data_IF_964108442388
#
_entry.id   IF_964108442388
#
_cell.length_a   1.000
_cell.length_b   1.000
_cell.length_c   1.000
_cell.angle_alpha   90.00
_cell.angle_beta   90.00
_cell.angle_gamma   90.00
#
_symmetry.space_group_name_H-M   'P 1'
#
loop_
_entity.id
_entity.type
_entity.pdbx_description
1 polymer ?
#
# COMPACT_ATOMS: atom_id res chain seq x y z
N UNK A 1 4.89 12.53 16.48
CA UNK A 1 3.77 12.83 17.79
C UNK A 1 4.15 14.60 17.72
N UNK A 2 2.88 15.57 17.62
CA UNK A 2 3.23 17.15 17.44
C UNK A 2 3.11 17.41 19.70
N UNK A 3 3.90 17.87 19.79
CA UNK A 3 4.27 18.50 21.14
C UNK A 3 3.66 19.75 21.10
N UNK A 4 2.47 20.47 21.99
CA UNK A 4 2.61 22.14 22.08
C UNK A 4 2.71 22.43 22.97
N UNK A 5 3.29 24.14 23.51
CA UNK A 5 2.60 24.45 24.66
C UNK A 5 3.06 26.12 24.16
N UNK A 6 1.92 27.02 25.31
CA UNK A 6 1.65 28.05 25.37
C UNK A 6 3.23 29.06 25.70
N UNK A 7 3.57 30.13 24.93
CA UNK A 7 4.41 31.34 25.37
C UNK A 7 3.83 32.50 24.86
N UNK A 8 4.01 33.44 26.05
CA UNK A 8 4.32 35.13 26.15
C UNK A 8 4.93 35.74 25.83
N UNK A 9 4.57 36.47 24.44
CA UNK A 9 5.49 37.15 23.47
C UNK A 9 4.83 38.61 23.67
N UNK A 10 5.60 39.33 23.96
CA UNK A 10 5.07 41.37 24.19
C UNK A 10 3.95 41.63 24.35
N UNK A 11 3.41 40.63 25.68
CA UNK A 11 2.23 40.70 26.42
C UNK A 11 0.65 39.40 25.78
N UNK A 12 1.40 38.76 24.54
CA UNK A 12 0.37 37.88 23.99
C UNK A 12 0.63 36.62 23.79
N UNK A 13 -0.25 35.77 23.90
CA UNK A 13 0.20 34.22 23.60
C UNK A 13 -0.08 34.61 22.55
N UNK A 14 1.13 32.88 22.53
CA UNK A 14 1.72 32.01 21.27
C UNK A 14 1.40 30.44 21.24
N UNK A 15 0.98 30.00 20.71
CA UNK A 15 0.89 28.53 20.39
C UNK A 15 2.52 28.11 19.80
N UNK A 16 3.00 27.32 20.75
CA UNK A 16 4.27 27.42 20.36
C UNK A 16 4.43 25.33 19.93
N UNK A 17 4.43 24.90 18.72
CA UNK A 17 4.31 23.62 18.19
C UNK A 17 5.70 23.22 17.69
N UNK A 18 5.62 21.60 18.24
CA UNK A 18 7.31 21.44 18.01
C UNK A 18 6.85 19.65 17.81
N UNK A 19 7.65 19.52 16.87
CA UNK A 19 7.77 18.16 16.05
C UNK A 19 9.26 17.39 16.10
N UNK A 20 9.18 16.18 15.97
CA UNK A 20 10.53 15.89 14.98
C UNK A 20 10.54 15.70 13.42
N UNK A 21 11.51 16.42 12.91
CA UNK A 21 11.49 16.10 11.68
C UNK A 21 13.07 16.32 11.43
N UNK A 22 13.58 14.48 10.63
CA UNK A 22 14.67 14.53 10.79
C UNK A 22 15.49 13.73 11.83
N UNK A 23 16.63 14.35 11.41
CA UNK A 23 17.40 15.16 12.93
C UNK A 23 17.55 16.05 13.39
N UNK A 24 16.40 16.70 13.28
CA UNK A 24 16.90 17.98 14.72
C UNK A 24 14.81 18.36 14.91
N UNK A 25 14.66 18.58 15.75
CA UNK A 25 13.78 19.18 16.41
C UNK A 25 13.09 20.25 15.72
N UNK A 26 12.21 20.54 15.25
CA UNK A 26 11.31 21.82 14.40
C UNK A 26 10.75 22.65 15.46
N UNK A 27 10.12 24.05 15.32
CA UNK A 27 8.72 24.14 16.21
C UNK A 27 8.65 25.97 15.15
N UNK A 28 6.92 25.41 15.49
CA UNK A 28 6.47 26.67 14.84
C UNK A 28 5.89 27.67 15.82
N UNK A 29 5.59 28.95 15.61
CA UNK A 29 5.31 29.61 16.69
C UNK A 29 4.18 30.17 15.71
N UNK A 30 2.81 30.39 16.74
CA UNK A 30 1.39 30.57 15.91
C UNK A 30 0.94 31.86 16.99
N UNK A 31 0.36 33.02 16.51
CA UNK A 31 -0.17 33.91 17.34
C UNK A 31 -1.25 33.70 17.55
N UNK A 32 -2.04 33.92 18.46
CA UNK A 32 -3.28 33.81 18.86
C UNK A 32 -4.12 34.54 18.77
N UNK A 33 -3.65 35.95 19.08
CA UNK A 33 -4.30 37.47 18.96
C UNK A 33 -5.11 37.63 20.57
N UNK A 34 -4.40 36.65 21.33
CA UNK A 34 -4.72 36.73 22.82
C UNK A 34 -3.86 37.91 23.70
N UNK A 35 -4.19 38.48 24.23
CA UNK A 35 -3.81 39.45 25.51
C UNK A 35 -3.02 38.52 26.73
N UNK A 36 -2.30 39.10 27.27
CA UNK A 36 -2.01 37.96 28.72
C UNK A 36 -2.89 37.88 29.73
N UNK A 37 -3.15 38.75 29.91
CA UNK A 37 -4.35 39.60 31.05
C UNK A 37 -5.97 38.68 31.02
N UNK A 38 -5.96 38.02 31.46
CA UNK A 38 -7.28 36.80 31.90
C UNK A 38 -7.34 35.89 30.53
N UNK A 39 -7.25 35.47 29.73
CA UNK A 39 -7.50 34.95 28.67
C UNK A 39 -6.45 33.66 28.38
N UNK A 40 -5.82 33.26 29.51
CA UNK A 40 -5.22 32.08 29.91
C UNK A 40 -6.06 30.93 29.42
N UNK A 41 -7.10 30.02 30.04
CA UNK A 41 -8.14 29.11 29.43
C UNK A 41 -8.51 29.46 27.88
N UNK A 42 -8.72 30.66 27.33
CA UNK A 42 -8.74 30.49 26.04
C UNK A 42 -7.78 30.20 25.12
N UNK A 43 -6.92 30.94 25.15
CA UNK A 43 -5.47 30.42 24.50
C UNK A 43 -5.07 28.99 24.84
N UNK A 44 -5.52 28.25 25.86
CA UNK A 44 -5.02 26.52 26.30
C UNK A 44 -6.07 25.73 25.44
N UNK A 45 -7.39 26.30 25.10
CA UNK A 45 -8.61 26.20 23.92
C UNK A 45 -7.91 25.57 22.65
N UNK A 46 -7.94 27.35 22.45
CA UNK A 46 -7.24 26.86 21.08
C UNK A 46 -5.43 26.74 20.38
N UNK A 47 -4.85 26.44 22.37
CA UNK A 47 -3.58 25.60 21.29
C UNK A 47 -3.90 23.92 21.43
N UNK A 48 -4.91 23.59 22.04
CA UNK A 48 -5.43 22.23 21.63
C UNK A 48 -6.09 22.27 20.29
N UNK A 49 -7.09 22.96 19.81
CA UNK A 49 -7.54 22.93 18.57
C UNK A 49 -6.85 23.06 17.45
N UNK A 50 -5.58 23.99 17.42
CA UNK A 50 -4.27 24.15 16.80
C UNK A 50 -3.64 23.13 16.66
N UNK A 51 -3.43 22.18 17.79
CA UNK A 51 -2.71 21.15 18.24
C UNK A 51 -3.36 19.95 17.20
N UNK A 52 -4.48 19.70 17.06
CA UNK A 52 -5.78 18.66 16.37
C UNK A 52 -5.32 18.82 14.88
N UNK A 53 -5.79 19.95 14.60
CA UNK A 53 -5.88 20.30 13.20
C UNK A 53 -4.40 20.56 12.77
N UNK A 54 -2.94 20.58 13.44
CA UNK A 54 -1.79 20.80 12.71
C UNK A 54 -1.05 19.72 11.86
N UNK A 55 -1.16 19.75 10.65
CA UNK A 55 -0.20 19.08 9.81
C UNK A 55 1.35 18.92 9.60
N UNK A 56 2.22 18.49 10.62
CA UNK A 56 3.40 18.11 10.58
C UNK A 56 3.65 18.81 8.62
N UNK A 57 4.74 20.35 8.54
CA UNK A 57 5.18 20.00 7.27
C UNK A 57 5.92 18.77 7.06
N UNK A 58 5.92 18.54 5.91
CA UNK A 58 6.99 17.30 5.55
C UNK A 58 7.82 18.05 4.62
N UNK A 59 9.51 18.19 4.98
CA UNK A 59 10.21 19.32 4.39
C UNK A 59 10.35 18.46 2.89
N UNK A 60 10.68 19.65 2.25
CA UNK A 60 10.46 19.04 0.63
C UNK A 60 11.78 18.12 0.41
N UNK A 61 12.73 18.38 1.07
CA UNK A 61 13.94 17.49 0.88
C UNK A 61 14.20 16.04 0.69
N UNK A 62 13.16 15.40 0.65
CA UNK A 62 12.96 14.07 1.00
C UNK A 62 13.10 13.49 -0.57
N UNK A 63 13.99 12.98 -1.16
CA UNK A 63 14.67 12.91 -2.26
C UNK A 63 13.82 11.21 -2.96
N UNK A 64 13.38 10.62 -1.71
CA UNK A 64 12.99 9.30 -1.64
C UNK A 64 11.92 9.49 -2.23
N UNK A 65 11.26 10.71 -2.01
CA UNK A 65 9.29 10.71 -2.24
C UNK A 65 9.48 11.02 -3.69
N UNK A 66 10.32 11.78 -4.21
CA UNK A 66 10.41 12.49 -5.64
C UNK A 66 10.70 11.26 -6.87
N UNK A 67 11.03 9.81 -6.43
CA UNK A 67 11.18 8.98 -7.28
C UNK A 67 9.62 8.37 -7.67
N UNK A 68 9.85 7.87 -8.63
CA UNK A 68 8.65 7.41 -9.71
C UNK A 68 8.06 6.28 -8.80
N UNK A 69 6.99 6.23 -8.51
CA UNK A 69 5.98 5.32 -8.15
C UNK A 69 6.30 3.55 -8.63
N UNK A 70 6.71 3.68 -9.88
CA UNK A 70 6.95 2.92 -10.67
C UNK A 70 8.22 1.88 -9.89
N UNK A 71 9.38 2.65 -10.17
CA UNK A 71 10.72 2.50 -9.31
C UNK A 71 10.69 2.32 -7.99
N UNK A 72 9.94 2.68 -7.13
CA UNK A 72 9.59 2.60 -5.66
C UNK A 72 9.37 1.25 -5.44
N UNK A 73 8.07 0.90 -6.58
CA UNK A 73 7.79 -1.08 -6.61
C UNK A 73 8.43 -1.51 -6.61
N UNK A 74 10.25 -1.81 -7.46
CA UNK A 74 10.53 -2.22 -7.86
C UNK A 74 11.45 -2.62 -6.68
N UNK A 75 12.06 -1.62 -5.86
CA UNK A 75 13.13 -1.48 -4.53
C UNK A 75 12.37 -2.29 -3.71
N UNK A 76 10.90 -1.98 -3.23
CA UNK A 76 10.01 -2.71 -2.32
C UNK A 76 10.00 -4.01 -2.62
N UNK A 77 9.67 -4.11 -3.80
CA UNK A 77 9.79 -5.71 -4.29
C UNK A 77 11.05 -6.63 -3.84
N UNK A 78 11.89 -6.18 -3.98
CA UNK A 78 13.53 -6.60 -3.29
C UNK A 78 13.82 -6.52 -1.57
N UNK A 79 13.00 -5.07 -1.36
CA UNK A 79 13.21 -5.36 0.24
C UNK A 79 12.03 -6.80 0.89
N UNK A 80 10.82 -6.49 0.00
CA UNK A 80 9.73 -7.54 0.34
C UNK A 80 10.05 -9.38 0.24
N UNK A 81 11.09 -9.65 -0.38
CA UNK A 81 11.56 -11.02 -0.64
C UNK A 81 11.97 -11.56 0.39
N UNK A 82 12.54 -11.13 1.04
CA UNK A 82 13.39 -11.45 2.71
C UNK A 82 12.08 -11.64 3.52
N UNK A 83 10.45 -11.42 3.32
CA UNK A 83 9.76 -11.71 3.79
C UNK A 83 8.51 -12.53 3.39
N UNK A 84 8.41 -12.69 2.02
CA UNK A 84 7.77 -13.36 1.48
C UNK A 84 7.86 -15.03 1.23
N UNK A 85 6.98 -15.62 1.32
CA UNK A 85 7.21 -17.08 0.64
C UNK A 85 7.69 -16.99 -0.98
N UNK A 86 8.33 -18.21 -1.26
CA UNK A 86 8.86 -18.03 -2.46
C UNK A 86 8.11 -17.78 -3.81
N UNK A 87 6.98 -18.48 -3.79
CA UNK A 87 5.54 -18.40 -4.51
C UNK A 87 5.05 -17.20 -4.65
N UNK A 88 5.25 -16.60 -3.28
CA UNK A 88 3.96 -15.12 -3.50
C UNK A 88 5.21 -14.10 -3.64
N UNK A 89 6.21 -14.09 -3.74
CA UNK A 89 7.03 -13.30 -4.14
C UNK A 89 7.46 -13.37 -5.52
N UNK A 90 7.44 -14.58 -6.34
CA UNK A 90 7.60 -14.78 -7.77
C UNK A 90 6.23 -14.24 -8.47
N UNK A 91 5.02 -14.48 -7.59
CA UNK A 91 3.30 -14.09 -8.08
C UNK A 91 3.80 -12.27 -8.14
N UNK A 92 4.25 -11.71 -7.39
CA UNK A 92 4.32 -10.37 -7.05
C UNK A 92 5.11 -10.03 -8.28
N UNK A 93 6.40 -10.50 -8.55
CA UNK A 93 7.30 -9.94 -9.74
C UNK A 93 6.28 -9.73 -11.20
N UNK A 94 5.81 -10.98 -11.09
CA UNK A 94 5.06 -11.15 -12.43
C UNK A 94 3.78 -10.61 -12.05
N UNK A 95 3.05 -10.22 -11.61
CA UNK A 95 2.22 -9.06 -11.75
C UNK A 95 2.81 -7.87 -11.73
N UNK A 96 3.54 -7.59 -10.73
CA UNK A 96 4.42 -6.09 -10.83
C UNK A 96 4.98 -5.47 -11.95
N UNK A 97 6.18 -6.35 -13.04
CA UNK A 97 6.54 -6.44 -13.69
C UNK A 97 5.79 -6.64 -15.25
N UNK A 98 4.30 -7.34 -15.37
CA UNK A 98 3.72 -7.43 -16.28
C UNK A 98 2.46 -6.20 -16.52
N UNK A 99 2.21 -5.68 -15.40
CA UNK A 99 1.24 -4.60 -15.73
C UNK A 99 1.11 -3.47 -14.67
N UNK A 100 1.58 -3.42 -13.05
CA UNK A 100 1.38 -2.57 -12.58
C UNK A 100 2.50 -1.21 -13.16
N UNK A 101 3.57 -2.24 -12.92
CA UNK A 101 5.11 -1.27 -13.17
C UNK A 101 5.28 -0.05 -14.71
N UNK A 102 4.58 -0.80 -15.20
CA UNK A 102 4.49 -0.28 -16.83
C UNK A 102 3.36 0.81 -17.23
N UNK A 103 2.27 0.54 -16.24
CA UNK A 103 1.02 1.39 -16.47
C UNK A 103 1.85 2.53 -15.60
N UNK A 104 1.86 2.39 -14.48
CA UNK A 104 3.04 3.81 -13.60
C UNK A 104 4.01 4.40 -14.24
N UNK A 105 4.92 3.66 -14.96
CA UNK A 105 5.97 4.76 -15.48
C UNK A 105 5.55 4.89 -16.51
N UNK A 106 4.35 5.10 -17.16
CA UNK A 106 3.86 5.40 -18.51
C UNK A 106 3.29 6.98 -18.28
N UNK A 107 2.75 6.73 -16.84
CA UNK A 107 2.11 7.91 -16.16
C UNK A 107 3.32 9.12 -15.33
N UNK A 108 4.13 8.36 -15.35
CA UNK A 108 5.20 9.45 -14.70
C UNK A 108 5.26 9.71 -13.70
N UNK A 109 4.35 8.86 -12.52
CA UNK A 109 3.76 9.60 -11.45
C UNK A 109 4.90 9.31 -10.55
N UNK A 110 5.31 10.49 -9.44
CA UNK A 110 6.11 9.95 -8.41
C UNK A 110 5.65 9.98 -7.09
N UNK A 111 6.15 9.26 -6.55
CA UNK A 111 5.32 8.73 -5.13
C UNK A 111 4.74 9.58 -4.32
N UNK A 112 5.04 10.88 -4.56
CA UNK A 112 4.71 11.87 -3.66
C UNK A 112 2.78 12.37 -4.31
N UNK A 113 3.07 12.56 -5.73
CA UNK A 113 2.03 12.85 -6.63
C UNK A 113 1.08 11.59 -6.44
N UNK A 114 1.47 10.31 -6.48
CA UNK A 114 0.24 9.22 -6.07
C UNK A 114 -1.06 9.28 -5.71
N UNK A 115 -2.10 9.55 -6.48
CA UNK A 115 -3.23 9.85 -5.41
C UNK A 115 -4.51 8.75 -5.32
N UNK A 116 -4.79 8.71 -4.78
CA UNK A 116 -6.01 7.64 -5.00
C UNK A 116 -6.99 7.28 -6.08
N UNK A 117 -7.21 8.33 -6.70
CA UNK A 117 -7.48 8.42 -8.28
C UNK A 117 -6.61 7.90 -9.06
N UNK A 118 -5.81 7.38 -9.12
CA UNK A 118 -4.83 7.20 -10.09
C UNK A 118 -4.63 5.97 -9.96
N UNK A 119 -4.45 5.57 -8.73
CA UNK A 119 -4.81 4.35 -8.30
C UNK A 119 -6.29 3.28 -8.96
N UNK A 120 -7.50 4.05 -8.50
CA UNK A 120 -9.18 4.07 -9.20
C UNK A 120 -8.74 3.68 -10.53
N UNK A 121 -8.34 4.44 -11.05
CA UNK A 121 -7.91 4.74 -12.75
C UNK A 121 -7.38 3.64 -13.51
N UNK A 122 -6.01 3.08 -12.54
CA UNK A 122 -5.52 1.62 -12.91
C UNK A 122 -6.71 0.56 -12.36
N UNK A 123 -7.40 0.65 -12.23
CA UNK A 123 -8.23 -0.49 -11.21
C UNK A 123 -9.18 -0.50 -12.95
N UNK A 124 -9.74 0.32 -13.06
CA UNK A 124 -11.15 0.69 -14.29
C UNK A 124 -10.44 0.14 -15.60
N UNK A 125 -9.14 0.32 -15.73
CA UNK A 125 -8.46 -0.06 -17.12
C UNK A 125 -8.25 -1.39 -16.99
N UNK A 126 -7.26 -1.60 -15.83
CA UNK A 126 -7.63 -3.69 -15.86
C UNK A 126 -8.76 -4.54 -15.38
N UNK A 127 -10.01 -3.85 -15.04
CA UNK A 127 -11.12 -4.26 -15.26
C UNK A 127 -11.39 -5.06 -16.45
N UNK A 128 -10.99 -4.24 -17.51
CA UNK A 128 -11.56 -4.19 -18.66
C UNK A 128 -11.09 -5.55 -19.68
N UNK A 129 -9.55 -5.70 -19.19
CA UNK A 129 -9.21 -6.98 -20.03
C UNK A 129 -8.63 -8.31 -18.43
N UNK A 130 -8.78 -8.00 -17.76
CA UNK A 130 -8.35 -8.92 -16.44
C UNK A 130 -9.84 -9.15 -15.83
N UNK A 131 -10.16 -10.35 -14.90
CA UNK A 131 -11.00 -10.48 -13.68
C UNK A 131 -10.89 -9.79 -12.57
N UNK A 132 -12.17 -9.48 -12.00
CA UNK A 132 -12.13 -8.74 -10.85
C UNK A 132 -11.00 -9.56 -9.87
N UNK A 133 -10.80 -11.12 -9.47
CA UNK A 133 -9.97 -11.16 -8.45
C UNK A 133 -7.98 -11.06 -9.20
N UNK A 134 -8.47 -10.68 -10.05
CA UNK A 134 -6.53 -10.36 -10.13
C UNK A 134 -6.57 -8.82 -10.39
N UNK A 135 -7.60 -7.81 -10.13
CA UNK A 135 -7.55 -6.32 -9.63
C UNK A 135 -6.95 -6.73 -8.15
N UNK A 136 -8.28 -6.85 -7.79
CA UNK A 136 -7.56 -7.32 -5.43
C UNK A 136 -6.17 -7.71 -5.71
N UNK A 137 -6.15 -8.47 -6.15
CA UNK A 137 -4.13 -9.11 -6.26
C UNK A 137 -3.38 -7.32 -6.52
N UNK A 138 -3.71 -6.91 -7.45
CA UNK A 138 -2.76 -5.79 -7.67
C UNK A 138 -3.22 -5.12 -6.71
N UNK A 139 -4.40 -4.66 -5.80
CA UNK A 139 -4.57 -3.87 -5.14
C UNK A 139 -3.33 -4.18 -3.61
N UNK A 140 -3.58 -5.25 -3.35
CA UNK A 140 -2.91 -5.92 -1.74
C UNK A 140 -1.86 -5.76 -2.17
N UNK A 141 -1.21 -6.01 -3.14
CA UNK A 141 0.12 -5.40 -3.90
C UNK A 141 0.86 -4.17 -3.48
N UNK A 142 0.11 -2.95 -4.45
CA UNK A 142 0.13 -1.38 -4.48
C UNK A 142 -0.34 -1.39 -2.58
N UNK A 143 -1.18 -1.70 -2.01
CA UNK A 143 -1.28 -1.46 -0.34
C UNK A 143 -0.60 -1.68 0.45
N UNK A 144 0.48 -2.98 0.29
CA UNK A 144 1.28 -3.45 0.70
C UNK A 144 2.73 -2.40 0.91
N UNK A 145 2.86 -2.02 -0.65
CA UNK A 145 3.84 -1.34 -0.83
C UNK A 145 3.59 0.20 -0.43
N UNK A 146 2.59 0.73 -0.75
CA UNK A 146 2.12 1.96 0.59
C UNK A 146 2.45 2.07 1.88
N UNK A 147 2.01 0.64 2.38
CA UNK A 147 1.77 0.59 3.70
C UNK A 147 2.97 0.66 4.53
N UNK A 148 4.01 0.20 3.54
CA UNK A 148 5.58 0.44 3.70
C UNK A 148 6.15 1.77 3.80
N UNK A 149 6.07 2.65 2.88
CA UNK A 149 6.22 3.54 2.08
C UNK A 149 5.73 4.41 3.78
N UNK A 150 4.81 4.33 3.60
CA UNK A 150 3.99 5.01 5.40
C UNK A 150 4.89 4.63 6.12
N UNK A 151 5.37 3.25 6.86
CA UNK A 151 6.28 2.93 7.78
C UNK A 151 7.66 3.83 7.96
N UNK A 152 8.04 4.08 6.61
CA UNK A 152 9.14 4.47 6.53
C UNK A 152 8.97 5.76 5.98
N UNK A 153 8.52 6.48 6.62
CA UNK A 153 8.12 7.88 6.23
C UNK A 153 8.58 8.53 5.39
N UNK A 154 8.15 7.58 4.07
CA UNK A 154 8.18 8.60 2.92
C UNK A 154 7.10 9.24 1.96
N UNK A 155 5.96 8.54 2.38
CA UNK A 155 4.44 9.34 2.31
C UNK A 155 3.76 9.16 3.74
N UNK A 156 3.26 10.62 3.68
CA UNK A 156 1.99 10.61 5.05
C UNK A 156 1.17 9.63 5.51
N UNK A 157 0.55 9.08 4.15
CA UNK A 157 -0.77 8.48 4.25
C UNK A 157 -0.59 7.24 2.83
N UNK A 158 -1.45 6.08 2.80
CA UNK A 158 -1.50 4.91 1.74
C UNK A 158 -3.07 5.54 0.94
N UNK A 159 -2.66 6.11 0.28
CA UNK A 159 -3.69 6.32 -1.03
C UNK A 159 -4.77 5.28 -1.32
N UNK A 160 -4.15 3.51 -1.52
CA UNK A 160 -4.56 2.49 -1.63
C UNK A 160 -5.62 2.17 -0.70
N UNK A 161 -5.94 2.77 0.82
CA UNK A 161 -6.88 2.56 1.42
C UNK A 161 -7.83 3.54 1.34
N UNK A 162 -7.96 4.22 0.35
CA UNK A 162 -9.29 5.08 0.11
C UNK A 162 -10.06 4.74 -1.22
N UNK A 163 -9.41 3.42 -1.71
CA UNK A 163 -9.93 2.85 -3.23
C UNK A 163 -10.73 1.75 -2.86
N UNK A 164 -11.28 1.92 -3.47
CA UNK A 164 -12.53 1.25 -3.82
C UNK A 164 -11.90 -0.09 -4.19
N UNK A 165 -12.40 -1.40 -4.14
CA UNK A 165 -11.80 -2.73 -4.70
C UNK A 165 -12.81 -3.14 -5.42
N UNK A 166 -12.72 -4.07 -6.64
CA UNK A 166 -13.84 -4.53 -7.03
C UNK A 166 -14.65 -6.08 -5.83
N UNK A 167 -15.43 -6.21 -6.19
CA UNK A 167 -16.37 -7.44 -5.56
C UNK A 167 -15.74 -9.02 -5.97
N UNK A 168 -15.18 -9.85 -4.94
CA UNK A 168 -14.57 -10.91 -5.69
C UNK A 168 -15.76 -11.72 -6.32
N UNK A 169 -15.32 -11.78 -7.54
CA UNK A 169 -16.16 -13.24 -8.18
C UNK A 169 -16.04 -14.51 -7.26
N UNK A 170 -17.26 -15.43 -7.29
CA UNK A 170 -17.56 -16.69 -6.64
C UNK A 170 -16.92 -17.53 -7.91
N UNK A 171 -16.26 -18.71 -7.16
CA UNK A 171 -15.36 -19.26 -7.99
C UNK A 171 -16.57 -20.72 -7.49
N UNK A 172 -17.38 -20.87 -9.00
CA UNK A 172 -17.83 -22.12 -9.35
C UNK A 172 -16.76 -23.53 -9.28
N UNK A 173 -16.31 -24.36 -8.35
CA UNK A 173 -15.80 -25.08 -8.95
C UNK A 173 -15.82 -26.44 -10.00
N UNK A 174 -15.51 -26.87 -11.16
CA UNK A 174 -15.83 -27.79 -12.06
C UNK A 174 -14.95 -29.03 -11.47
N UNK A 175 -15.95 -29.89 -11.55
CA UNK A 175 -15.25 -31.53 -11.12
C UNK A 175 -15.43 -32.03 -12.28
N UNK A 176 -14.70 -33.17 -12.42
CA UNK A 176 -14.68 -34.02 -13.91
C UNK A 176 -15.34 -35.28 -12.92
N UNK A 177 -16.68 -35.78 -14.03
CA UNK A 177 -17.14 -37.34 -14.12
C UNK A 177 -16.09 -38.50 -13.63
N UNK A 178 -16.68 -39.19 -13.04
CA UNK A 178 -15.32 -40.41 -13.08
C UNK A 178 -15.40 -40.95 -14.36
N UNK A 179 -15.91 -40.97 -15.72
CA UNK A 179 -16.00 -41.07 -16.45
C UNK A 179 -14.55 -40.43 -17.27
N UNK A 180 -14.87 -38.91 -17.56
CA UNK A 180 -13.70 -38.00 -17.74
C UNK A 180 -12.54 -38.15 -16.94
N UNK A 181 -12.47 -38.39 -15.57
CA UNK A 181 -10.95 -38.86 -14.64
C UNK A 181 -10.85 -40.26 -15.60
N UNK A 182 -11.02 -41.17 -15.68
CA UNK A 182 -10.73 -42.52 -16.57
C UNK A 182 -10.36 -41.68 -17.77
N UNK A 183 -10.67 -41.14 -18.52
CA UNK A 183 -10.30 -40.56 -20.34
C UNK A 183 -8.89 -40.10 -19.83
N UNK A 184 -9.01 -38.72 -18.71
CA UNK A 184 -7.73 -38.33 -18.50
C UNK A 184 -6.60 -39.39 -17.71
N UNK A 185 -6.86 -40.16 -16.84
CA UNK A 185 -5.72 -41.28 -16.73
C UNK A 185 -5.23 -42.16 -17.71
N UNK A 186 -6.43 -42.16 -18.65
CA UNK A 186 -6.05 -43.13 -19.92
C UNK A 186 -4.94 -42.62 -20.96
N UNK A 187 -5.32 -40.84 -20.84
CA UNK A 187 -4.42 -40.40 -22.58
C UNK A 187 -3.20 -39.82 -21.42
N UNK A 188 -3.01 -39.30 -20.32
CA UNK A 188 -1.62 -39.95 -19.61
C UNK A 188 -0.56 -41.00 -19.29
N UNK A 189 -1.27 -41.88 -19.50
CA UNK A 189 -0.45 -43.12 -19.97
C UNK A 189 0.57 -43.40 -20.41
N UNK A 190 1.64 -43.31 -19.95
CA UNK A 190 3.27 -43.46 -20.06
C UNK A 190 4.00 -42.33 -20.34
N UNK A 191 3.05 -41.48 -20.01
CA UNK A 191 3.94 -39.63 -20.11
C UNK A 191 4.24 -39.84 -18.46
N UNK A 192 5.33 -38.54 -18.27
CA UNK A 192 6.26 -38.41 -17.14
C UNK A 192 4.86 -37.53 -15.77
N UNK A 193 3.93 -37.33 -16.38
CA UNK A 193 2.94 -36.65 -15.32
C UNK A 193 1.68 -37.81 -14.97
N UNK A 194 1.87 -39.24 -15.20
CA UNK A 194 0.82 -40.01 -14.93
C UNK A 194 1.05 -40.28 -13.28
N UNK A 195 2.45 -40.75 -12.88
CA UNK A 195 2.52 -40.86 -11.54
C UNK A 195 2.19 -39.99 -10.46
N UNK A 196 2.65 -38.57 -11.26
CA UNK A 196 1.92 -37.69 -10.31
C UNK A 196 0.66 -37.32 -9.89
N UNK A 197 -0.46 -37.31 -11.56
CA UNK A 197 -1.53 -37.15 -11.14
C UNK A 197 -2.56 -38.11 -10.69
N UNK A 198 -1.89 -39.53 -10.80
CA UNK A 198 -2.51 -40.58 -10.15
C UNK A 198 -2.36 -40.49 -8.63
N UNK A 199 -1.25 -40.08 -8.34
CA UNK A 199 -1.32 -39.56 -6.62
C UNK A 199 -1.75 -38.61 -6.25
N UNK A 200 -2.20 -37.54 -7.15
CA UNK A 200 -2.73 -35.97 -6.71
C UNK A 200 -4.47 -36.78 -6.57
N UNK A 201 -4.61 -37.39 -7.79
CA UNK A 201 -6.35 -37.53 -7.42
C UNK A 201 -6.56 -38.97 -6.28
N UNK A 202 -5.50 -39.89 -6.28
CA UNK A 202 -5.80 -40.89 -5.26
C UNK A 202 -5.74 -40.16 -3.89
N UNK A 203 -5.15 -39.54 -3.50
CA UNK A 203 -4.89 -38.75 -2.15
C UNK A 203 -5.38 -37.40 -1.98
N UNK A 204 -6.10 -37.01 -2.92
CA UNK A 204 -6.18 -35.34 -2.75
C UNK A 204 -5.48 -33.98 -2.81
N UNK A 205 -4.46 -34.79 -3.20
CA UNK A 205 -3.16 -33.23 -3.08
C UNK A 205 -3.29 -32.47 -4.00
N UNK A 206 -2.92 -31.55 -3.58
CA UNK A 206 -2.69 -30.08 -4.68
C UNK A 206 -1.47 -30.28 -5.05
N UNK A 207 -1.45 -29.58 -6.68
CA UNK A 207 -0.05 -29.82 -7.41
C UNK A 207 1.33 -29.33 -6.23
N UNK A 208 1.36 -28.26 -5.62
CA UNK A 208 2.73 -28.31 -4.57
C UNK A 208 2.29 -29.14 -3.75
N UNK A 209 2.19 -29.92 -3.55
CA UNK A 209 1.96 -31.30 -2.73
C UNK A 209 2.53 -32.63 -3.36
N UNK A 210 2.37 -32.36 -4.49
CA UNK A 210 3.04 -33.93 -5.43
C UNK A 210 4.82 -33.30 -6.12
N UNK A 211 4.44 -31.95 -6.45
CA UNK A 211 5.95 -31.73 -7.33
C UNK A 211 6.61 -31.34 -6.23
#
# INVERSE_FOLDING_TARGET
MVAGHLQIKKGYYYAVLSWSGGEKRQTKWIPLGLSEKGNKRKAQVELSKIRSEFIVPVEEDDLSADMLFADYLLEWLEIAKGRLAIATYSSYVGLIKSSIEPYFRQKKLTLRELEARHVQSFYSEKLKVVKPNTVIHYHAIIHSALKYAVKTDMVIQNVASKVDRPKKNDFQPVFLSAEETQKMFEALKGTKLELPVLVAAFYGLRRGEVL
#
